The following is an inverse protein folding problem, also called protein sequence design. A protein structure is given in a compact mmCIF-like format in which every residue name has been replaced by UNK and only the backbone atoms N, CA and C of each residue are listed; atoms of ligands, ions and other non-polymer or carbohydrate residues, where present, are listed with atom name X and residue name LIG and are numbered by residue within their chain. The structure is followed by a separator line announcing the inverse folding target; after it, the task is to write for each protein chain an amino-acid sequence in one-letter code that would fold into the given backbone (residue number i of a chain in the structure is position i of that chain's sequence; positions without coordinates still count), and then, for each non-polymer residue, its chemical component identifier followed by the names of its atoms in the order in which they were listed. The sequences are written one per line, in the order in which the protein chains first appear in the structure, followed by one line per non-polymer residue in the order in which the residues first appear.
data_IF_908015854156
#
_entry.id   IF_908015854156
#
_cell.length_a   1.000
_cell.length_b   1.000
_cell.length_c   1.000
_cell.angle_alpha   90.00
_cell.angle_beta   90.00
_cell.angle_gamma   90.00
#
_symmetry.space_group_name_H-M   'P 1'
#
loop_
_entity.id
_entity.type
_entity.pdbx_description
1 polymer ?
#
# COMPACT_ATOMS: atom_id res chain seq x y z
N UNK A 1 15.50 -1.27 11.19
CA UNK A 1 13.90 -1.45 10.79
C UNK A 1 12.98 -2.50 11.51
N UNK A 2 13.83 -3.47 11.77
CA UNK A 2 12.49 -4.49 12.88
C UNK A 2 11.53 -4.02 14.26
N UNK A 3 12.24 -3.28 14.79
CA UNK A 3 11.40 -2.51 15.94
C UNK A 3 10.33 -1.28 15.38
N UNK A 4 10.74 -0.54 14.46
CA UNK A 4 9.61 0.22 13.58
C UNK A 4 8.86 -0.39 13.37
N UNK A 5 8.92 -1.48 12.43
CA UNK A 5 7.40 -2.54 11.77
C UNK A 5 7.25 -3.41 12.51
N UNK A 6 7.55 -3.87 14.10
CA UNK A 6 7.15 -4.87 15.41
C UNK A 6 6.12 -3.91 16.23
N UNK A 7 6.66 -2.48 16.59
CA UNK A 7 6.57 -2.16 17.91
C UNK A 7 6.18 -0.59 17.40
N UNK A 8 6.41 -0.11 16.02
CA UNK A 8 5.63 0.55 16.01
C UNK A 8 4.41 1.19 15.26
N UNK A 9 3.82 2.26 14.51
CA UNK A 9 2.41 2.51 14.10
C UNK A 9 2.26 2.50 12.49
N UNK A 10 1.59 2.11 12.06
CA UNK A 10 1.60 1.91 10.55
C UNK A 10 1.74 2.82 9.88
N UNK A 11 1.53 4.08 10.71
CA UNK A 11 1.71 5.54 10.14
C UNK A 11 3.82 5.43 9.86
N UNK A 12 4.32 5.43 11.05
CA UNK A 12 5.61 5.24 11.32
C UNK A 12 6.37 4.84 9.77
N UNK A 13 5.86 2.84 10.14
CA UNK A 13 6.11 2.58 8.53
C UNK A 13 5.72 3.01 7.12
N UNK A 14 4.94 3.33 7.10
CA UNK A 14 4.66 4.36 5.72
C UNK A 14 5.39 5.69 5.71
N UNK A 15 5.58 6.49 6.55
CA UNK A 15 6.54 7.67 6.39
C UNK A 15 7.66 7.65 6.15
N UNK A 16 7.89 6.56 7.04
CA UNK A 16 9.76 5.95 6.69
C UNK A 16 9.96 5.53 5.50
N UNK A 17 9.21 4.45 4.77
CA UNK A 17 8.93 3.86 3.48
C UNK A 17 8.70 4.82 2.44
N UNK A 18 7.71 5.68 2.72
CA UNK A 18 7.59 6.92 1.70
C UNK A 18 9.03 8.05 1.73
N UNK A 19 9.42 8.17 2.42
CA UNK A 19 10.47 9.09 2.76
C UNK A 19 12.16 8.16 1.85
N UNK A 20 12.29 6.90 1.91
CA UNK A 20 13.07 6.25 1.63
C UNK A 20 12.84 6.33 0.22
N UNK A 21 11.51 6.43 -0.54
CA UNK A 21 11.06 5.90 -2.35
C UNK A 21 11.53 7.57 -2.75
N UNK A 22 11.25 8.62 -1.66
CA UNK A 22 11.57 9.99 -2.25
C UNK A 22 13.45 10.26 -2.07
N UNK A 23 13.82 9.65 -1.69
CA UNK A 23 15.11 9.49 -1.51
C UNK A 23 16.07 8.75 -2.49
N UNK A 24 15.25 7.97 -3.36
CA UNK A 24 15.62 6.89 -3.64
C UNK A 24 16.48 5.92 -2.67
N UNK A 25 16.42 5.71 -1.88
CA UNK A 25 17.09 5.01 -0.98
C UNK A 25 16.31 3.54 -0.71
N UNK A 26 17.15 2.42 -0.88
CA UNK A 26 16.49 1.13 -0.49
C UNK A 26 16.75 0.89 0.76
N UNK A 27 16.12 0.33 1.83
CA UNK A 27 16.49 -0.55 2.94
C UNK A 27 15.79 -1.84 2.90
N UNK A 28 16.68 -2.88 2.44
CA UNK A 28 16.07 -3.97 2.50
C UNK A 28 16.04 -4.98 3.54
N UNK A 29 15.54 -4.08 4.08
CA UNK A 29 15.43 -4.79 6.10
C UNK A 29 14.25 -4.51 6.21
N UNK A 30 13.96 -2.83 5.68
CA UNK A 30 12.65 -2.63 5.74
C UNK A 30 11.24 -3.29 5.15
N UNK A 31 12.06 -3.16 3.65
CA UNK A 31 11.25 -4.08 2.98
C UNK A 31 10.99 -5.92 3.22
N UNK A 32 11.55 -5.95 3.53
CA UNK A 32 11.81 -7.80 4.38
C UNK A 32 10.50 -7.57 5.46
N UNK A 33 10.93 -6.61 6.69
CA UNK A 33 10.09 -6.74 7.84
C UNK A 33 8.28 -6.36 7.09
N UNK A 34 8.37 -4.97 6.22
CA UNK A 34 6.95 -4.49 5.43
C UNK A 34 6.32 -5.99 4.91
N UNK A 35 7.14 -6.89 4.30
CA UNK A 35 6.86 -7.95 3.80
C UNK A 35 5.95 -8.78 4.39
N UNK A 36 7.20 -9.15 5.64
CA UNK A 36 6.21 -10.25 6.84
C UNK A 36 5.03 -10.00 7.07
N UNK A 37 5.08 -8.47 8.04
CA UNK A 37 4.15 -8.05 8.58
C UNK A 37 3.02 -7.24 8.01
N UNK A 38 2.83 -7.46 6.55
CA UNK A 38 1.87 -7.07 5.68
C UNK A 38 0.40 -6.95 6.34
N UNK A 39 0.21 -8.33 6.92
CA UNK A 39 -1.15 -8.56 7.00
C UNK A 39 -1.56 -7.58 8.18
N UNK A 40 -0.93 -7.41 9.36
CA UNK A 40 -0.77 -6.07 10.03
C UNK A 40 -1.07 -4.65 9.45
N UNK A 41 -0.29 -4.61 8.62
CA UNK A 41 -0.13 -3.04 8.18
C UNK A 41 -1.26 -2.86 7.33
N UNK A 42 -2.10 -3.96 6.54
CA UNK A 42 -3.21 -3.67 6.30
C UNK A 42 -4.58 -3.60 7.16
N UNK A 43 -4.51 -4.50 8.05
CA UNK A 43 -5.46 -4.47 8.97
C UNK A 43 -5.91 -3.46 10.44
N UNK A 44 -3.94 -3.39 10.78
CA UNK A 44 -4.12 -1.83 11.90
C UNK A 44 -3.66 -0.31 10.97
N UNK A 45 -3.71 -0.55 9.84
CA UNK A 45 -3.27 0.89 9.17
C UNK A 45 -4.52 1.55 8.60
N UNK A 46 -4.78 2.71 8.28
CA UNK A 46 -5.88 3.28 7.61
C UNK A 46 -5.60 3.17 5.85
N UNK A 47 -6.51 3.47 4.77
CA UNK A 47 -5.80 3.25 3.59
C UNK A 47 -4.79 4.49 3.23
N UNK A 48 -4.89 5.53 3.60
CA UNK A 48 -3.44 6.57 3.83
C UNK A 48 -1.79 5.61 3.74
N UNK A 49 -1.87 4.90 4.77
CA UNK A 49 -0.77 4.20 5.49
C UNK A 49 -0.27 3.38 4.60
N UNK A 50 -1.61 2.38 3.93
CA UNK A 50 -1.33 1.38 2.77
C UNK A 50 -1.26 1.98 2.05
N UNK A 51 -1.78 2.63 1.40
CA UNK A 51 -1.41 3.49 0.04
C UNK A 51 0.27 3.98 -0.50
N UNK A 52 0.36 4.70 0.98
CA UNK A 52 1.62 5.33 1.05
C UNK A 52 2.81 4.40 0.69
N UNK A 53 2.36 3.37 1.42
CA UNK A 53 3.94 1.75 1.88
C UNK A 53 3.73 1.08 0.24
N UNK A 54 2.42 1.10 -0.13
CA UNK A 54 2.78 0.23 -1.51
C UNK A 54 3.40 1.31 -2.71
N UNK A 55 2.72 2.84 -2.58
CA UNK A 55 3.42 3.76 -3.57
C UNK A 55 4.62 3.59 -3.79
N UNK A 56 5.61 3.94 -2.40
CA UNK A 56 6.96 3.64 -1.82
C UNK A 56 7.41 1.84 -2.38
N UNK A 57 7.11 1.45 -2.09
CA UNK A 57 7.36 -0.21 -2.79
C UNK A 57 7.30 0.02 -4.80
N UNK A 58 6.15 0.23 -5.17
CA UNK A 58 6.20 0.58 -6.73
C UNK A 58 7.24 1.60 -7.23
N UNK A 59 7.74 2.66 -6.41
CA UNK A 59 8.55 3.95 -6.74
C UNK A 59 10.11 3.70 -6.81
N UNK A 60 10.68 2.35 -5.23
CA UNK A 60 11.48 1.72 -5.37
C UNK A 60 11.50 0.54 -5.92
N UNK A 61 10.45 -0.05 -6.94
CA UNK A 61 10.42 -1.06 -7.94
C UNK A 61 11.03 -2.67 -6.73
N UNK A 62 10.10 -2.60 -5.39
CA UNK A 62 10.03 -3.51 -4.48
C UNK A 62 8.66 -4.39 -5.11
N UNK A 63 8.50 -5.18 -5.60
CA UNK A 63 7.35 -6.10 -5.97
C UNK A 63 6.39 -6.54 -4.45
N UNK A 64 7.06 -6.56 -3.37
CA UNK A 64 6.42 -6.70 -1.98
C UNK A 64 4.89 -7.91 -2.31
N UNK A 65 4.92 -8.74 -2.67
CA UNK A 65 3.80 -9.57 -2.79
C UNK A 65 2.65 -10.10 -2.05
N UNK A 66 3.06 -9.79 -0.57
CA UNK A 66 2.61 -10.11 0.68
C UNK A 66 1.61 -8.92 0.85
N UNK A 67 2.18 -7.71 0.72
CA UNK A 67 1.57 -6.44 0.57
C UNK A 67 0.65 -6.45 -0.22
N UNK A 68 0.48 -6.54 -1.41
CA UNK A 68 -0.13 -6.33 -2.48
C UNK A 68 -1.65 -7.70 -2.08
N UNK A 69 -1.15 -8.73 -1.85
CA UNK A 69 -2.17 -9.65 -1.99
C UNK A 69 -2.94 -9.52 -0.75
N UNK A 70 -2.54 -8.75 0.39
CA UNK A 70 -3.39 -8.94 1.51
C UNK A 70 -4.43 -7.21 1.64
N UNK A 71 -3.59 -6.54 0.69
CA UNK A 71 -4.63 -5.08 0.00
C UNK A 71 -5.60 -5.61 -0.96
N UNK A 72 -5.24 -6.79 -1.39
CA UNK A 72 -6.31 -7.71 -2.76
C UNK A 72 -7.59 -8.14 -1.95
N UNK A 73 -6.72 -8.89 -1.13
CA UNK A 73 -7.96 -9.70 -0.03
C UNK A 73 -8.79 -8.63 0.91
N UNK A 74 -8.19 -7.55 0.94
CA UNK A 74 -9.08 -6.15 1.92
C UNK A 74 -9.75 -5.53 0.61
N UNK A 75 -9.82 -5.75 -0.43
CA UNK A 75 -9.93 -4.43 -1.20
C UNK A 75 -11.45 -3.77 -1.10
N UNK A 76 -12.30 -4.42 -0.95
CA UNK A 76 -13.72 -3.71 -0.50
C UNK A 76 -13.68 -2.80 0.24
N UNK A 77 -12.90 -2.98 1.64
CA UNK A 77 -12.81 -2.30 2.92
C UNK A 77 -11.49 -0.70 2.16
N UNK A 78 -10.54 -1.28 1.63
CA UNK A 78 -9.50 -0.11 1.30
C UNK A 78 -9.99 0.83 0.12
N UNK A 79 -11.36 0.65 -0.43
CA UNK A 79 -11.79 1.20 -1.64
C UNK A 79 -12.95 2.14 -0.40
N UNK A 80 -13.77 1.35 -0.02
CA UNK A 80 -14.75 1.97 0.93
C UNK A 80 -14.41 3.01 1.61
N UNK A 81 -13.27 2.79 2.39
CA UNK A 81 -12.62 3.79 3.57
C UNK A 81 -11.72 4.71 3.14
N UNK A 82 -11.21 4.69 1.92
CA UNK A 82 -9.75 4.86 1.09
C UNK A 82 -10.64 6.44 0.37
N UNK A 83 -9.88 7.59 0.17
CA UNK A 83 -10.03 8.74 -0.37
C UNK A 83 -9.66 7.85 -1.81
N UNK A 84 -10.05 9.29 -2.76
CA UNK A 84 -9.78 8.76 -4.18
C UNK A 84 -7.52 9.02 -4.36
N UNK A 85 -7.10 9.51 -3.69
CA UNK A 85 -5.58 9.37 -3.55
C UNK A 85 -5.35 8.21 -3.21
N UNK A 86 -5.49 7.64 -2.40
CA UNK A 86 -5.31 6.85 -1.46
C UNK A 86 -5.65 5.22 -2.59
N UNK A 87 -6.42 5.07 -3.37
CA UNK A 87 -7.33 4.30 -4.29
C UNK A 87 -6.33 4.34 -5.75
N UNK A 88 -6.03 5.32 -5.81
CA UNK A 88 -5.61 5.72 -7.34
C UNK A 88 -3.94 5.58 -7.07
N UNK A 89 -3.06 5.68 -5.98
CA UNK A 89 -2.36 5.39 -5.92
C UNK A 89 -1.48 4.05 -5.55
N UNK A 90 -2.72 3.16 -5.31
CA UNK A 90 -2.25 1.70 -4.86
C UNK A 90 -2.50 1.23 -6.46
N UNK A 91 -3.45 1.92 -6.93
CA UNK A 91 -3.27 1.16 -8.77
C UNK A 91 -2.67 1.35 -9.41
N UNK A 92 -1.79 2.43 -9.18
CA UNK A 92 -0.64 2.63 -10.15
C UNK A 92 0.31 2.19 -9.83
N UNK A 93 0.60 1.81 -7.83
CA UNK A 93 1.26 0.54 -8.13
C UNK A 93 1.74 -1.13 -8.24
N UNK A 94 0.25 -0.88 -8.35
CA UNK A 94 -0.10 -2.73 -8.92
C UNK A 94 0.76 -2.41 -10.48
N UNK A 95 -0.08 -1.49 -11.00
CA UNK A 95 -0.16 -1.28 -12.51
C UNK A 95 2.08 -1.23 -12.96
N UNK A 96 2.64 -0.64 -12.09
CA UNK A 96 4.32 -0.40 -12.04
C UNK A 96 4.38 -1.23 -11.49
N UNK A 97 4.33 -2.31 -10.79
CA UNK A 97 5.16 -3.51 -10.31
C UNK A 97 4.48 -4.76 -11.07
N UNK A 98 4.03 -4.37 -12.08
CA UNK A 98 3.19 -5.94 -13.15
C UNK A 98 2.50 -6.65 -12.14
N UNK A 99 1.33 -6.07 -11.48
CA UNK A 99 0.59 -7.27 -10.43
C UNK A 99 -0.80 -7.16 -11.11
N UNK A 100 -1.45 -8.30 -10.85
CA UNK A 100 -2.69 -8.52 -10.83
C UNK A 100 -3.78 -8.44 -9.37
N UNK A 101 -4.21 -7.33 -9.44
CA UNK A 101 -5.29 -7.25 -8.56
C UNK A 101 -6.61 -7.37 -8.49
N UNK A 102 -7.69 -8.19 -9.26
CA UNK A 102 -8.75 -8.09 -10.17
C UNK A 102 -9.65 -7.72 -8.95
N UNK A 103 -9.87 -7.73 -7.61
CA UNK A 103 -10.70 -7.38 -7.28
C UNK A 103 -10.59 -6.26 -6.82
N UNK A 104 -9.65 -5.54 -6.13
CA UNK A 104 -9.15 -4.11 -6.27
C UNK A 104 -10.08 -3.47 -7.65
N UNK A 105 -9.66 -4.21 -9.22
CA UNK A 105 -10.26 -3.09 -10.09
C UNK A 105 -11.42 -3.40 -9.74
N UNK A 106 -12.33 -4.70 -9.82
CA UNK A 106 -13.65 -4.58 -9.61
C UNK A 106 -14.34 -3.81 -8.53
N UNK A 107 -13.76 -3.35 -7.67
CA UNK A 107 -14.54 -2.73 -6.42
C UNK A 107 -14.36 -1.07 -6.67
N UNK A 108 -13.02 -0.88 -7.71
CA UNK A 108 -12.47 0.57 -8.14
C UNK A 108 -13.77 1.09 -8.87
N UNK A 109 -13.86 -0.12 -10.17
CA UNK A 109 -15.45 -0.18 -10.80
C UNK A 109 -16.98 0.40 -10.57
N UNK A 110 -17.39 -0.79 -9.70
CA UNK A 110 -18.30 -0.62 -8.83
C UNK A 110 -18.75 1.06 -7.81
N UNK A 111 -17.55 1.62 -7.52
CA UNK A 111 -16.95 2.89 -7.35
C UNK A 111 -16.91 3.48 -7.82
N UNK A 112 -17.09 3.90 -9.24
CA UNK A 112 -16.15 4.94 -9.91
C UNK A 112 -17.26 6.22 -9.98
N UNK A 113 -18.12 6.21 -9.46
CA UNK A 113 -19.10 7.55 -9.29
C UNK A 113 -18.65 8.57 -8.65
N UNK A 114 -17.91 8.25 -7.46
CA UNK A 114 -17.33 8.93 -6.19
C UNK A 114 -15.84 8.99 -6.33
N UNK A 115 -15.38 8.33 -6.99
CA UNK A 115 -13.86 8.29 -6.98
C UNK A 115 -13.80 9.63 -8.19
N UNK A 116 -14.37 10.16 -8.39
CA UNK A 116 -14.36 11.44 -9.96
C UNK A 116 -15.22 12.54 -9.25
N UNK A 117 -15.36 12.73 -8.36
CA UNK A 117 -16.31 14.03 -7.71
C UNK A 117 -15.53 15.09 -7.01
N UNK A 118 -14.05 14.30 -7.27
CA UNK A 118 -12.91 15.54 -5.81
C UNK A 118 -12.67 16.99 -6.60
#
# INVERSE_FOLDING_TARGET
ATWLVREGKPQAVANTAWACAKLGIQLPELCREIEKEATWLVQEGKPQHVANTAWACATLGLKSPKLFAEIEKEATWFVREGNTQNVANTAWACATLDLEAPKLFEEIESNATWLVQE
#
